data_IF_345737834656
#
_entry.id   IF_345737834656
#
_cell.length_a   1.000
_cell.length_b   1.000
_cell.length_c   1.000
_cell.angle_alpha   90.00
_cell.angle_beta   90.00
_cell.angle_gamma   90.00
#
_symmetry.space_group_name_H-M   'P 1'
#
loop_
_entity.id
_entity.type
_entity.pdbx_description
1 polymer ?
#
# COMPACT_ATOMS: atom_id res chain seq x y z
N UNK A 1 22.94 -0.45 8.35
CA UNK A 1 22.56 0.39 7.19
C UNK A 1 22.00 -0.12 6.01
N UNK A 2 21.03 0.12 5.53
CA UNK A 2 20.00 0.13 4.44
C UNK A 2 20.49 0.68 3.58
N UNK A 3 21.17 -0.36 2.11
CA UNK A 3 20.80 0.25 0.69
C UNK A 3 20.10 0.27 0.55
N UNK A 4 19.66 1.85 0.24
CA UNK A 4 17.97 2.34 -0.21
C UNK A 4 18.39 1.52 -1.95
N UNK A 5 17.05 0.45 -1.77
CA UNK A 5 16.88 -0.44 -2.82
C UNK A 5 16.50 0.70 -4.07
N UNK A 6 17.06 0.66 -4.87
CA UNK A 6 17.03 1.24 -5.98
C UNK A 6 15.05 0.77 -6.72
N UNK A 7 14.03 2.02 -6.85
CA UNK A 7 12.98 1.88 -6.45
C UNK A 7 12.15 3.02 -7.47
N UNK A 8 10.95 2.46 -8.33
CA UNK A 8 10.43 3.45 -9.10
C UNK A 8 8.60 3.70 -8.58
N UNK A 9 7.94 4.88 -8.65
CA UNK A 9 6.49 4.53 -8.65
C UNK A 9 6.51 4.25 -10.32
N UNK A 10 5.45 3.08 -10.38
CA UNK A 10 4.43 2.62 -11.29
C UNK A 10 3.23 2.75 -11.00
N UNK A 11 2.24 3.25 -12.10
CA UNK A 11 1.15 3.54 -12.03
C UNK A 11 0.43 2.00 -12.60
N UNK A 12 -0.23 1.25 -12.38
CA UNK A 12 -0.71 -0.16 -12.61
C UNK A 12 -2.18 -0.13 -12.23
N UNK A 13 -3.40 -0.74 -12.92
CA UNK A 13 -4.61 -1.24 -12.56
C UNK A 13 -4.44 -2.37 -11.82
N UNK A 14 -4.75 -2.86 -10.75
CA UNK A 14 -4.55 -3.92 -9.89
C UNK A 14 -5.97 -4.06 -9.46
N UNK A 15 -6.26 -5.37 -9.61
CA UNK A 15 -7.48 -6.51 -8.93
C UNK A 15 -6.92 -6.77 -7.52
N UNK A 16 -7.59 -6.46 -6.61
CA UNK A 16 -7.82 -7.20 -4.77
C UNK A 16 -9.17 -7.17 -4.66
N UNK A 17 -9.45 -7.64 -3.45
CA UNK A 17 -10.70 -8.12 -2.98
C UNK A 17 -11.39 -6.74 -2.30
N UNK A 18 -12.66 -6.67 -1.95
CA UNK A 18 -13.15 -5.82 -1.42
C UNK A 18 -12.63 -5.20 -0.07
N UNK A 19 -12.42 -6.63 0.60
CA UNK A 19 -12.03 -7.16 1.74
C UNK A 19 -11.12 -6.23 2.18
N UNK A 20 -9.68 -6.50 1.42
CA UNK A 20 -8.49 -5.75 1.77
C UNK A 20 -8.65 -4.15 1.85
N UNK A 21 -9.24 -3.70 0.52
CA UNK A 21 -9.71 -1.99 0.43
C UNK A 21 -10.21 -1.97 1.71
N UNK A 22 -11.29 -2.42 2.42
CA UNK A 22 -11.81 -2.08 3.14
C UNK A 22 -10.65 -1.88 4.50
N UNK A 23 -9.60 -3.27 5.01
CA UNK A 23 -9.13 -3.24 5.67
C UNK A 23 -8.20 -1.91 5.84
N UNK A 24 -7.91 -1.69 4.50
CA UNK A 24 -6.93 -0.44 4.21
C UNK A 24 -7.37 0.38 4.81
N UNK A 25 -8.63 1.32 4.68
CA UNK A 25 -9.29 2.22 5.73
C UNK A 25 -8.78 2.11 6.25
N UNK A 26 -9.70 1.31 6.96
CA UNK A 26 -9.95 0.87 8.21
C UNK A 26 -8.59 1.17 9.31
N UNK A 27 -7.37 0.61 8.72
CA UNK A 27 -6.17 0.57 9.34
C UNK A 27 -5.46 2.27 9.25
N UNK A 28 -6.03 2.88 7.99
CA UNK A 28 -5.52 4.21 7.63
C UNK A 28 -6.06 5.17 8.57
N UNK A 29 -7.71 5.03 8.68
CA UNK A 29 -8.01 5.77 9.51
C UNK A 29 -8.00 5.76 11.07
N UNK A 30 -7.82 4.87 11.73
CA UNK A 30 -6.98 4.00 13.11
C UNK A 30 -5.87 5.05 12.84
N UNK A 31 -5.07 4.93 12.34
CA UNK A 31 -3.32 5.99 12.44
C UNK A 31 -3.40 7.21 12.19
N UNK A 32 -4.88 8.01 11.13
CA UNK A 32 -4.99 9.07 11.74
C UNK A 32 -5.41 9.49 12.73
N UNK A 33 -6.17 9.32 13.28
CA UNK A 33 -7.03 9.49 14.15
C UNK A 33 -8.45 10.53 13.88
N UNK A 34 -9.22 11.33 14.47
CA UNK A 34 -10.30 12.06 14.14
C UNK A 34 -9.87 13.68 14.15
N UNK A 35 -9.86 14.32 13.47
CA UNK A 35 -9.45 15.79 13.25
C UNK A 35 -10.67 16.23 14.50
N UNK A 36 -10.45 17.76 15.10
CA UNK A 36 -11.04 18.21 15.47
C UNK A 36 -12.47 18.38 15.33
N UNK A 37 -12.77 18.11 14.16
CA UNK A 37 -14.13 18.34 13.77
C UNK A 37 -14.94 16.54 13.45
N UNK A 38 -13.94 15.94 13.75
CA UNK A 38 -14.63 14.37 13.99
C UNK A 38 -14.30 13.61 12.91
N UNK A 39 -13.47 14.06 11.23
CA UNK A 39 -13.79 13.91 10.20
C UNK A 39 -12.13 13.24 10.02
N UNK A 40 -12.47 12.18 9.35
CA UNK A 40 -11.25 11.48 8.88
C UNK A 40 -10.88 11.72 7.31
N UNK A 41 -9.54 12.76 7.44
CA UNK A 41 -8.87 12.81 6.20
C UNK A 41 -8.00 11.63 5.94
N UNK A 42 -8.33 10.83 5.03
CA UNK A 42 -7.35 9.60 4.39
C UNK A 42 -7.49 9.85 3.33
N UNK A 43 -6.34 9.80 2.48
CA UNK A 43 -6.14 9.54 1.32
C UNK A 43 -5.77 8.02 0.88
N UNK A 44 -6.99 7.37 0.47
CA UNK A 44 -6.87 6.19 0.41
C UNK A 44 -6.16 5.74 -1.00
N UNK A 45 -6.13 6.40 -2.24
CA UNK A 45 -5.21 6.03 -2.54
C UNK A 45 -3.96 6.03 -2.45
N UNK A 46 -3.06 6.91 -2.03
CA UNK A 46 -1.77 6.92 -1.25
C UNK A 46 -1.85 5.80 -0.43
N UNK A 47 -2.72 5.34 0.32
CA UNK A 47 -2.60 3.82 1.38
C UNK A 47 -2.16 3.28 0.92
N UNK A 48 -3.43 2.74 -0.40
CA UNK A 48 -3.20 1.39 -1.31
C UNK A 48 -1.95 1.31 -2.20
N UNK A 49 -1.48 2.19 -2.81
CA UNK A 49 -0.33 2.41 -3.02
C UNK A 49 0.97 2.22 -1.81
N UNK A 50 0.85 2.84 -0.98
CA UNK A 50 1.57 2.52 0.17
C UNK A 50 1.63 0.91 0.29
N UNK A 51 0.63 0.57 0.83
CA UNK A 51 0.20 -1.16 1.30
C UNK A 51 0.77 -1.90 0.35
N UNK A 52 0.35 -1.98 -1.22
CA UNK A 52 1.12 -2.43 -2.20
C UNK A 52 2.68 -2.41 -2.24
N UNK A 53 3.28 -1.30 -2.39
CA UNK A 53 4.49 -0.76 -2.63
C UNK A 53 4.91 -2.01 -1.36
N UNK A 54 4.98 -1.83 -0.19
CA UNK A 54 5.39 -2.94 0.90
C UNK A 54 5.33 -4.58 0.95
N UNK A 55 4.23 -4.44 0.58
CA UNK A 55 3.78 -5.94 0.50
C UNK A 55 4.60 -6.57 -1.48
N UNK A 56 5.01 -5.80 -2.26
CA UNK A 56 6.22 -6.39 -3.48
C UNK A 56 7.34 -6.29 -2.95
N UNK A 57 8.17 -5.23 -1.77
CA UNK A 57 9.23 -5.36 -1.28
C UNK A 57 9.39 -6.74 -0.42
N UNK A 58 8.24 -6.88 0.80
CA UNK A 58 8.50 -7.63 1.85
C UNK A 58 8.08 -9.14 1.40
N UNK A 59 7.52 -9.18 0.36
CA UNK A 59 6.90 -11.05 -0.36
C UNK A 59 7.57 -10.81 -1.83
N UNK A 60 8.97 -10.72 -1.62
CA UNK A 60 10.10 -10.63 -3.02
C UNK A 60 9.61 -10.62 -3.69
N UNK A 61 8.77 -10.06 -4.56
CA UNK A 61 7.96 -9.60 -5.91
C UNK A 61 8.98 -10.07 -7.11
N UNK A 62 10.15 -9.28 -6.88
CA UNK A 62 11.67 -9.73 -7.76
C UNK A 62 11.60 -10.77 -7.86
N UNK A 63 11.74 -11.82 -6.94
CA UNK A 63 12.15 -13.14 -7.46
C UNK A 63 10.63 -13.77 -8.53
N UNK A 64 9.79 -13.41 -7.57
CA UNK A 64 8.01 -13.47 -8.74
C UNK A 64 8.41 -13.01 -10.08
N UNK A 65 8.96 -11.84 -10.02
CA UNK A 65 9.24 -12.12 -12.00
C UNK A 65 10.11 -12.49 -12.59
N UNK A 66 11.25 -12.62 -11.88
CA UNK A 66 12.51 -13.18 -12.41
C UNK A 66 12.30 -14.85 -13.03
N UNK A 67 11.52 -14.95 -11.99
CA UNK A 67 10.79 -16.60 -12.72
C UNK A 67 9.35 -16.68 -13.45
N UNK A 68 9.11 -15.94 -13.82
CA UNK A 68 7.87 -15.31 -14.28
C UNK A 68 7.90 -15.85 -15.83
N UNK A 69 7.10 -17.16 -16.47
CA UNK A 69 7.07 -17.43 -17.71
C UNK A 69 6.14 -16.78 -18.73
#
# INVERSE_FOLDING_TARGET
MSASKDTIIVNANVEMTTRSLETIVENAKQKVGRDEKGVYRVDTADKVSEMISRFLLEKDFEAYVMNYQ
#
